data_IF_882527841836
#
_entry.id   IF_882527841836
#
_cell.length_a   1.000
_cell.length_b   1.000
_cell.length_c   1.000
_cell.angle_alpha   90.00
_cell.angle_beta   90.00
_cell.angle_gamma   90.00
#
_symmetry.space_group_name_H-M   'P 1'
#
loop_
_entity.id
_entity.type
_entity.pdbx_description
1 polymer ?
#
# COMPACT_ATOMS: atom_id res chain seq x y z
N UNK A 1 12.88 -21.48 -0.48
CA UNK A 1 12.97 -20.36 -1.03
C UNK A 1 13.50 -18.97 -0.53
N UNK A 2 14.58 -18.77 -1.00
CA UNK A 2 15.38 -18.23 -0.78
C UNK A 2 15.93 -16.68 -1.32
N UNK A 3 15.95 -15.53 -1.03
CA UNK A 3 16.47 -14.60 -1.48
C UNK A 3 18.10 -14.46 -1.60
N UNK A 4 18.42 -14.53 -3.23
CA UNK A 4 19.74 -15.11 -3.42
C UNK A 4 20.37 -13.41 -3.44
N UNK A 5 19.57 -12.55 -4.13
CA UNK A 5 20.59 -11.30 -4.68
C UNK A 5 19.36 -10.36 -4.51
N UNK A 6 19.96 -9.10 -4.03
CA UNK A 6 18.58 -7.60 -3.68
C UNK A 6 19.39 -6.40 -4.43
N UNK A 7 18.50 -5.86 -4.71
CA UNK A 7 18.72 -4.48 -5.24
C UNK A 7 17.83 -3.48 -5.40
N UNK A 8 17.84 -2.35 -4.27
CA UNK A 8 17.06 -1.60 -4.11
C UNK A 8 15.36 -2.49 -3.39
N UNK A 9 14.44 -2.37 -3.72
CA UNK A 9 12.98 -3.72 -3.90
C UNK A 9 12.98 -4.58 -4.86
N UNK A 10 14.16 -4.59 -5.93
CA UNK A 10 14.33 -5.94 -6.56
C UNK A 10 14.87 -6.59 -6.00
N UNK A 11 14.37 -8.02 -5.91
CA UNK A 11 15.16 -9.37 -5.15
C UNK A 11 14.37 -10.81 -6.45
N UNK A 12 16.01 -11.36 -6.27
CA UNK A 12 16.23 -12.52 -7.05
C UNK A 12 15.66 -13.55 -6.29
N UNK A 13 14.68 -14.35 -5.98
CA UNK A 13 14.35 -15.51 -5.04
C UNK A 13 14.67 -16.83 -5.82
N UNK A 14 15.26 -17.51 -5.15
CA UNK A 14 15.48 -19.17 -5.70
C UNK A 14 14.17 -20.10 -5.56
N UNK A 15 13.44 -20.18 -6.31
CA UNK A 15 12.44 -20.93 -6.20
C UNK A 15 12.58 -22.75 -6.18
N UNK A 16 13.58 -22.84 -7.07
CA UNK A 16 14.00 -24.69 -7.15
C UNK A 16 15.53 -24.78 -7.77
N UNK A 17 16.26 -25.69 -8.03
CA UNK A 17 17.59 -25.49 -9.07
C UNK A 17 17.15 -25.49 -10.35
N UNK A 18 17.57 -24.30 -10.63
CA UNK A 18 18.10 -23.39 -12.06
C UNK A 18 16.82 -22.80 -12.49
N UNK A 19 15.78 -22.61 -11.28
CA UNK A 19 14.84 -21.18 -11.41
C UNK A 19 14.68 -20.48 -10.37
N UNK A 20 14.63 -19.07 -10.81
CA UNK A 20 14.91 -17.86 -10.05
C UNK A 20 13.30 -17.08 -10.54
N UNK A 21 13.12 -16.54 -9.18
CA UNK A 21 12.06 -15.39 -9.83
C UNK A 21 12.45 -14.08 -9.69
N UNK A 22 12.35 -13.52 -10.61
CA UNK A 22 12.35 -12.06 -10.15
C UNK A 22 11.53 -11.02 -9.55
N UNK A 23 11.43 -10.23 -8.87
CA UNK A 23 10.42 -9.51 -7.72
C UNK A 23 10.23 -8.13 -7.10
N UNK A 24 9.73 -7.51 -7.68
CA UNK A 24 9.80 -6.22 -7.28
C UNK A 24 8.79 -5.51 -5.84
N UNK A 25 8.77 -5.30 -5.17
CA UNK A 25 7.80 -4.91 -3.55
C UNK A 25 7.40 -6.56 -3.25
N UNK A 26 7.95 -7.40 -3.73
CA UNK A 26 7.13 -8.86 -3.10
C UNK A 26 6.09 -9.10 -4.63
N UNK A 27 6.06 -8.46 -5.61
CA UNK A 27 5.28 -9.26 -6.59
C UNK A 27 6.16 -9.46 -7.65
N UNK A 28 5.59 -10.48 -8.61
CA UNK A 28 6.44 -11.75 -9.47
C UNK A 28 6.41 -10.71 -10.72
N UNK A 29 7.58 -10.50 -11.07
CA UNK A 29 7.17 -9.56 -12.49
C UNK A 29 8.22 -10.50 -13.67
N UNK A 30 8.99 -10.91 -13.14
CA UNK A 30 9.55 -12.27 -14.43
C UNK A 30 10.28 -13.44 -13.76
N UNK A 31 10.38 -14.70 -14.29
CA UNK A 31 10.99 -15.95 -13.73
C UNK A 31 12.55 -16.03 -14.67
N UNK A 32 13.19 -16.84 -14.47
CA UNK A 32 14.67 -17.01 -14.68
C UNK A 32 14.85 -18.24 -15.15
N UNK A 33 14.83 -18.66 -15.72
CA UNK A 33 15.27 -20.47 -15.99
C UNK A 33 16.77 -20.87 -16.49
N UNK A 34 17.47 -21.15 -15.94
CA UNK A 34 18.82 -21.11 -16.19
C UNK A 34 19.07 -22.86 -16.90
N UNK A 35 20.63 -23.00 -17.42
CA UNK A 35 20.98 -24.07 -18.26
C UNK A 35 20.86 -25.33 -17.35
N UNK A 36 21.01 -25.02 -15.98
CA UNK A 36 20.84 -26.18 -14.96
C UNK A 36 19.57 -26.36 -14.32
N UNK A 37 18.74 -26.30 -15.27
CA UNK A 37 17.26 -26.87 -15.15
C UNK A 37 16.85 -28.09 -15.23
N UNK A 38 16.94 -29.09 -14.82
CA UNK A 38 16.11 -30.50 -14.93
C UNK A 38 14.83 -30.24 -14.26
N UNK A 39 14.53 -30.38 -15.95
CA UNK A 39 11.99 -30.02 -16.35
C UNK A 39 11.65 -31.28 -15.28
N UNK A 40 10.98 -31.37 -14.40
CA UNK A 40 10.38 -32.71 -14.34
C UNK A 40 9.29 -32.32 -14.57
N UNK A 41 7.49 -32.89 -14.09
CA UNK A 41 6.68 -33.54 -14.74
C UNK A 41 5.83 -32.06 -15.43
N UNK A 42 5.91 -30.75 -14.60
CA UNK A 42 6.16 -29.46 -15.53
C UNK A 42 7.52 -29.01 -16.10
N UNK A 43 7.39 -27.97 -17.10
CA UNK A 43 8.60 -27.53 -17.19
C UNK A 43 8.16 -25.27 -17.13
N UNK A 44 8.80 -25.48 -16.21
CA UNK A 44 8.65 -24.03 -15.76
C UNK A 44 9.19 -22.68 -17.23
N UNK A 45 9.61 -23.42 -18.09
CA UNK A 45 9.74 -23.04 -19.74
C UNK A 45 8.41 -22.25 -20.46
N UNK A 46 7.38 -22.88 -19.91
CA UNK A 46 5.80 -22.73 -20.33
C UNK A 46 4.81 -22.42 -19.39
N UNK A 47 5.45 -21.34 -18.46
CA UNK A 47 4.51 -21.11 -17.53
C UNK A 47 4.12 -19.51 -18.31
N UNK A 48 2.61 -19.12 -18.17
CA UNK A 48 1.73 -18.03 -18.64
C UNK A 48 2.06 -17.40 -17.78
N UNK A 49 2.05 -17.35 -16.31
CA UNK A 49 1.10 -16.42 -15.43
C UNK A 49 2.16 -15.01 -15.24
N UNK A 50 4.05 -15.57 -15.57
CA UNK A 50 5.13 -14.29 -15.90
C UNK A 50 5.77 -14.85 -16.91
N UNK A 51 6.65 -13.71 -17.58
CA UNK A 51 7.25 -14.06 -18.76
C UNK A 51 8.77 -14.54 -17.88
N UNK A 52 9.06 -15.40 -19.01
CA UNK A 52 9.93 -16.39 -18.77
C UNK A 52 11.27 -15.93 -19.85
N UNK A 53 12.50 -16.04 -19.02
CA UNK A 53 14.35 -15.35 -19.49
C UNK A 53 14.99 -16.62 -19.23
N UNK A 54 15.21 -17.58 -20.47
CA UNK A 54 16.05 -18.61 -20.40
C UNK A 54 17.90 -17.81 -20.33
N UNK A 55 18.56 -18.29 -19.68
CA UNK A 55 19.82 -18.04 -19.60
C UNK A 55 20.98 -18.80 -19.15
N UNK A 56 21.85 -18.39 -19.51
CA UNK A 56 23.25 -19.60 -18.92
C UNK A 56 23.44 -20.12 -17.83
N UNK A 57 23.65 -19.08 -17.20
CA UNK A 57 24.08 -19.69 -15.76
C UNK A 57 23.38 -18.46 -14.37
N UNK A 58 23.67 -18.73 -13.39
CA UNK A 58 23.12 -18.01 -12.13
C UNK A 58 23.81 -16.27 -12.74
N UNK A 59 25.26 -16.20 -12.92
CA UNK A 59 25.24 -15.01 -13.00
C UNK A 59 24.73 -14.17 -14.32
N UNK A 60 24.19 -14.58 -15.29
CA UNK A 60 22.94 -13.89 -16.05
C UNK A 60 22.06 -13.81 -15.46
N UNK A 61 21.42 -14.61 -14.89
CA UNK A 61 20.28 -14.04 -13.67
C UNK A 61 20.40 -13.05 -12.76
N UNK A 62 21.35 -12.74 -12.34
CA UNK A 62 21.79 -11.67 -11.66
C UNK A 62 22.29 -10.42 -12.38
N UNK A 63 22.60 -10.90 -14.02
CA UNK A 63 22.72 -9.37 -14.82
C UNK A 63 21.27 -9.09 -15.32
N UNK A 64 20.37 -9.97 -15.47
CA UNK A 64 19.16 -9.32 -15.58
C UNK A 64 18.83 -9.04 -14.77
N UNK A 65 18.77 -9.04 -13.57
CA UNK A 65 18.04 -8.27 -11.99
C UNK A 65 18.86 -6.97 -12.15
N UNK A 66 20.02 -7.19 -12.45
CA UNK A 66 20.79 -5.86 -12.51
C UNK A 66 19.95 -4.89 -13.91
N UNK A 67 19.08 -5.36 -14.65
CA UNK A 67 18.78 -4.81 -15.86
C UNK A 67 17.32 -4.33 -15.61
N UNK A 68 16.37 -5.10 -15.11
CA UNK A 68 15.25 -4.78 -14.03
C UNK A 68 15.24 -3.86 -13.11
N UNK A 69 16.47 -3.76 -12.00
CA UNK A 69 16.45 -2.48 -11.38
C UNK A 69 16.88 -1.16 -12.08
N UNK A 70 17.64 -1.42 -13.25
CA UNK A 70 18.16 0.17 -14.11
C UNK A 70 16.93 0.29 -15.02
N UNK A 71 15.96 -0.32 -14.91
CA UNK A 71 15.14 0.19 -16.16
C UNK A 71 13.90 1.01 -15.55
N UNK A 72 13.67 1.11 -13.77
CA UNK A 72 12.99 2.06 -13.06
C UNK A 72 12.00 1.66 -13.69
N UNK A 73 10.87 1.03 -14.16
CA UNK A 73 9.60 1.01 -14.21
C UNK A 73 8.97 -0.83 -14.29
N UNK A 74 8.58 -1.31 -13.41
CA UNK A 74 7.56 -2.39 -13.17
C UNK A 74 6.81 -2.86 -14.78
N UNK A 75 6.88 -3.81 -14.99
CA UNK A 75 5.74 -4.03 -16.42
C UNK A 75 4.29 -4.40 -15.84
N UNK A 76 3.66 -3.40 -16.60
CA UNK A 76 1.72 -3.50 -16.08
C UNK A 76 1.74 -4.73 -16.64
N UNK A 77 1.55 -5.62 -15.87
CA UNK A 77 1.02 -7.03 -15.75
C UNK A 77 -0.35 -6.82 -15.45
N UNK A 78 -1.03 -6.67 -16.18
CA UNK A 78 -2.66 -6.37 -15.94
C UNK A 78 -3.51 -6.57 -17.64
N UNK A 79 -3.11 -7.39 -18.89
CA UNK A 79 -3.46 -7.20 -19.87
C UNK A 79 -3.25 -8.36 -20.74
N UNK A 80 -4.57 -9.22 -21.07
CA UNK A 80 -4.16 -10.35 -22.13
C UNK A 80 -3.24 -9.99 -23.50
N UNK A 81 -2.15 -10.28 -23.44
CA UNK A 81 -1.70 -10.25 -24.75
C UNK A 81 -2.27 -11.04 -25.60
N UNK A 82 -2.49 -9.88 -26.78
CA UNK A 82 -3.56 -11.04 -28.16
C UNK A 82 -2.46 -11.16 -28.80
N UNK A 83 -3.17 -12.91 -29.24
CA UNK A 83 -2.63 -13.54 -30.31
C UNK A 83 -2.94 -12.41 -31.74
N UNK A 84 -1.81 -11.99 -32.52
CA UNK A 84 -1.51 -11.41 -33.95
C UNK A 84 -1.89 -12.47 -35.00
N UNK A 85 -2.96 -12.66 -35.54
CA UNK A 85 -3.22 -13.22 -37.27
C UNK A 85 -4.24 -12.23 -37.80
N UNK A 86 -3.56 -11.49 -38.77
CA UNK A 86 -4.47 -11.70 -40.17
C UNK A 86 -6.15 -11.78 -40.60
N UNK A 87 -6.54 -10.89 -41.43
CA UNK A 87 -7.83 -10.95 -42.13
C UNK A 87 -8.86 -11.16 -41.59
N UNK A 88 -9.83 -9.35 -42.18
CA UNK A 88 -10.74 -9.33 -42.32
C UNK A 88 -12.22 -9.65 -43.09
N UNK A 89 -12.89 -8.40 -42.23
CA UNK A 89 -14.52 -8.68 -42.31
C UNK A 89 -15.32 -7.33 -41.40
N UNK A 90 -15.39 -6.79 -42.58
CA UNK A 90 -17.00 -5.86 -42.29
C UNK A 90 -17.68 -5.40 -40.98
N UNK A 91 -18.34 -4.12 -41.29
CA UNK A 91 -19.59 -3.84 -39.97
C UNK A 91 -20.44 -4.82 -40.07
N UNK A 92 -21.22 -4.86 -38.46
CA UNK A 92 -22.44 -4.48 -38.19
C UNK A 92 -22.53 -4.02 -37.10
N UNK A 93 -23.78 -3.15 -36.92
CA UNK A 93 -24.33 -2.45 -35.89
C UNK A 93 -25.44 -3.44 -35.82
N UNK A 94 -25.81 -3.05 -34.20
CA UNK A 94 -26.65 -3.49 -33.37
C UNK A 94 -27.26 -2.86 -31.74
N UNK A 95 -28.06 -2.17 -31.64
CA UNK A 95 -28.20 -1.62 -30.15
C UNK A 95 -28.96 -2.51 -29.63
N UNK A 96 -28.48 -2.72 -27.96
CA UNK A 96 -29.57 -3.81 -27.57
C UNK A 96 -29.19 -4.06 -26.35
N UNK A 97 -30.38 -3.32 -24.82
CA UNK A 97 -29.46 -3.40 -23.87
C UNK A 97 -29.05 -4.12 -23.39
N UNK A 98 -27.84 -3.61 -22.56
CA UNK A 98 -27.03 -4.28 -21.95
C UNK A 98 -27.76 -2.97 -20.08
N UNK A 99 -27.75 -3.39 -18.87
CA UNK A 99 -27.96 -2.80 -18.09
C UNK A 99 -26.59 -2.63 -17.88
N UNK A 100 -26.25 -1.39 -17.53
CA UNK A 100 -25.04 -1.05 -16.95
C UNK A 100 -24.98 -0.94 -15.52
N UNK A 101 -24.91 -2.30 -15.11
CA UNK A 101 -24.57 -2.09 -13.96
C UNK A 101 -22.41 -1.51 -13.45
N UNK A 102 -22.63 -0.31 -14.40
CA UNK A 102 -21.54 0.59 -14.66
C UNK A 102 -21.05 0.88 -12.80
N UNK A 103 -20.60 -0.02 -12.23
CA UNK A 103 -19.57 0.95 -10.87
C UNK A 103 -18.32 1.44 -11.26
N UNK A 104 -18.92 2.26 -12.50
CA UNK A 104 -17.26 2.72 -13.35
C UNK A 104 -17.06 4.59 -12.02
N UNK A 105 -16.22 4.00 -11.22
CA UNK A 105 -15.29 4.86 -10.44
C UNK A 105 -15.39 6.60 -9.73
N UNK A 106 -16.89 6.36 -9.34
CA UNK A 106 -17.25 6.75 -8.34
C UNK A 106 -16.43 7.39 -6.66
N UNK A 107 -15.60 6.29 -6.70
CA UNK A 107 -14.80 6.35 -5.81
C UNK A 107 -13.48 6.82 -5.54
N UNK A 108 -13.22 7.29 -6.67
CA UNK A 108 -11.95 8.21 -6.94
C UNK A 108 -11.94 9.50 -6.93
N UNK A 109 -13.56 10.08 -6.97
CA UNK A 109 -13.90 11.66 -7.32
C UNK A 109 -13.56 12.04 -5.58
N UNK A 110 -12.92 13.58 -5.11
CA UNK A 110 -12.34 14.09 -3.56
C UNK A 110 -13.79 14.67 -3.37
N UNK A 111 -14.05 14.95 -2.14
CA UNK A 111 -15.54 15.19 -1.67
C UNK A 111 -15.71 15.87 -2.06
N UNK A 112 -14.89 17.04 -2.82
CA UNK A 112 -15.33 18.46 -3.33
C UNK A 112 -16.01 18.29 -4.78
N UNK A 113 -15.43 16.97 -5.84
CA UNK A 113 -16.03 16.63 -7.03
C UNK A 113 -17.81 15.71 -6.59
N UNK A 114 -17.10 15.34 -5.52
CA UNK A 114 -18.82 14.30 -5.11
C UNK A 114 -19.52 15.49 -4.86
N UNK A 115 -19.70 16.45 -3.96
CA UNK A 115 -20.57 17.61 -3.98
C UNK A 115 -21.01 18.40 -4.96
N UNK A 116 -19.85 18.55 -5.77
CA UNK A 116 -20.43 19.25 -7.32
C UNK A 116 -21.43 18.23 -8.11
N UNK A 117 -20.85 17.05 -8.43
CA UNK A 117 -22.00 15.99 -8.87
C UNK A 117 -23.46 15.74 -8.60
N UNK A 118 -23.44 15.63 -6.83
CA UNK A 118 -24.44 15.77 -5.99
C UNK A 118 -25.35 16.52 -6.15
N UNK A 119 -25.08 17.95 -6.72
CA UNK A 119 -25.79 19.31 -6.77
C UNK A 119 -26.20 19.63 -8.42
N UNK A 120 -25.56 19.01 -9.68
CA UNK A 120 -25.54 18.99 -10.46
C UNK A 120 -27.09 17.89 -11.05
N UNK A 121 -26.47 16.64 -10.84
CA UNK A 121 -27.27 15.71 -10.82
C UNK A 121 -28.71 15.83 -9.75
N UNK A 122 -28.56 16.34 -8.82
CA UNK A 122 -29.85 16.75 -8.17
C UNK A 122 -30.61 17.46 -8.82
N UNK A 123 -30.20 18.28 -9.07
CA UNK A 123 -31.05 19.59 -10.18
C UNK A 123 -31.23 19.31 -11.05
N UNK A 124 -30.69 18.48 -11.70
CA UNK A 124 -31.17 18.74 -13.28
C UNK A 124 -32.58 17.12 -13.11
N UNK A 125 -32.34 16.62 -12.11
CA UNK A 125 -33.26 15.22 -11.57
C UNK A 125 -35.10 16.15 -11.29
N UNK A 126 -34.77 17.27 -10.34
CA UNK A 126 -35.77 18.27 -9.78
C UNK A 126 -36.29 19.54 -11.11
N UNK A 127 -35.49 19.25 -11.78
CA UNK A 127 -35.78 20.18 -13.24
C UNK A 127 -36.59 19.38 -14.08
N UNK A 128 -35.96 17.88 -13.85
CA UNK A 128 -36.97 17.08 -15.20
C UNK A 128 -37.97 16.78 -14.29
N UNK A 129 -38.10 16.30 -13.31
CA UNK A 129 -39.34 15.71 -12.06
C UNK A 129 -40.25 17.06 -12.50
N UNK A 130 -40.29 18.34 -13.03
CA UNK A 130 -41.86 19.11 -12.87
C UNK A 130 -41.86 19.57 -11.68
N UNK A 131 -41.43 19.71 -10.47
CA UNK A 131 -41.93 19.54 -9.34
C UNK A 131 -43.15 18.98 -8.85
N UNK A 132 -43.62 18.12 -9.17
CA UNK A 132 -44.53 17.18 -8.55
C UNK A 132 -44.11 16.28 -7.89
N UNK A 133 -45.05 16.96 -6.34
CA UNK A 133 -44.82 16.31 -5.15
C UNK A 133 -44.50 15.08 -4.62
N UNK A 134 -45.39 14.48 -5.20
CA UNK A 134 -45.60 13.04 -5.20
C UNK A 134 -44.60 12.01 -5.56
N UNK A 135 -43.91 12.67 -6.50
CA UNK A 135 -42.84 12.00 -7.36
C UNK A 135 -41.93 11.68 -6.28
N UNK A 136 -41.26 10.33 -6.52
CA UNK A 136 -39.72 9.68 -5.81
C UNK A 136 -38.92 10.56 -6.06
N UNK A 137 -39.05 10.45 -7.62
CA UNK A 137 -37.90 11.22 -8.54
C UNK A 137 -37.34 12.52 -7.91
N UNK A 138 -38.37 13.36 -7.32
CA UNK A 138 -38.36 14.62 -6.96
C UNK A 138 -37.67 14.49 -5.38
N UNK A 139 -38.18 13.59 -4.72
CA UNK A 139 -37.62 13.33 -3.63
C UNK A 139 -35.89 12.95 -3.92
N UNK A 140 -35.81 12.06 -4.35
CA UNK A 140 -34.37 11.47 -4.58
C UNK A 140 -33.32 12.44 -5.34
N UNK A 141 -33.98 13.53 -6.32
CA UNK A 141 -33.05 15.04 -6.35
C UNK A 141 -33.48 15.74 -5.21
N UNK A 142 -33.69 16.06 -4.24
CA UNK A 142 -33.91 17.03 -3.10
C UNK A 142 -33.22 16.43 -2.36
N UNK A 143 -33.21 15.28 -1.99
CA UNK A 143 -31.86 14.49 -1.18
C UNK A 143 -30.38 14.60 -2.04
N UNK A 144 -30.35 14.25 -3.08
CA UNK A 144 -29.15 14.83 -3.28
C UNK A 144 -28.24 15.98 -3.26
N UNK A 145 -29.75 17.25 -3.63
CA UNK A 145 -29.26 18.26 -3.55
C UNK A 145 -29.00 19.02 -1.80
N UNK A 146 -29.45 18.51 -0.67
CA UNK A 146 -29.52 18.74 0.69
C UNK A 146 -28.51 18.30 1.52
N UNK A 147 -27.63 17.10 0.47
CA UNK A 147 -26.60 16.27 0.72
C UNK A 147 -25.10 17.22 0.45
N UNK A 148 -25.51 17.79 -0.75
CA UNK A 148 -24.25 18.42 -1.67
C UNK A 148 -24.18 19.88 -0.67
N UNK A 149 -25.37 20.60 -0.27
CA UNK A 149 -25.15 21.55 0.14
C UNK A 149 -24.54 21.11 1.61
N UNK A 150 -24.80 20.64 2.35
CA UNK A 150 -24.08 19.67 3.93
C UNK A 150 -22.83 19.69 3.70
N UNK A 151 -22.21 19.27 2.28
CA UNK A 151 -20.93 18.53 2.27
C UNK A 151 -19.98 20.50 2.07
N UNK A 152 -20.62 21.92 1.22
CA UNK A 152 -20.24 22.69 1.47
C UNK A 152 -20.32 23.62 2.68
N UNK A 153 -21.38 23.48 3.34
CA UNK A 153 -21.45 23.90 4.42
C UNK A 153 -20.78 23.37 6.09
N UNK A 154 -20.23 22.31 5.73
CA UNK A 154 -19.39 21.34 6.55
C UNK A 154 -17.86 22.40 5.97
N UNK A 155 -17.57 22.22 4.55
CA UNK A 155 -16.52 22.89 4.56
C UNK A 155 -16.31 24.23 4.44
N UNK A 156 -17.06 25.08 4.62
CA UNK A 156 -17.22 26.83 5.24
C UNK A 156 -17.01 26.41 7.03
N UNK A 157 -17.69 25.47 7.70
CA UNK A 157 -17.19 25.82 8.91
C UNK A 157 -15.72 25.40 9.35
N UNK A 158 -15.06 24.50 8.45
CA UNK A 158 -13.99 23.81 8.41
C UNK A 158 -13.02 25.07 8.34
N UNK A 159 -13.05 25.79 7.09
CA UNK A 159 -12.70 26.94 6.27
C UNK A 159 -12.23 28.48 7.67
N UNK A 160 -13.62 28.13 8.53
CA UNK A 160 -13.53 29.35 9.54
C UNK A 160 -12.89 28.64 10.63
N UNK A 161 -12.82 27.07 10.98
CA UNK A 161 -12.15 26.83 12.23
C UNK A 161 -10.64 26.49 12.06
N UNK A 162 -10.18 26.19 10.86
CA UNK A 162 -8.82 25.32 10.79
C UNK A 162 -8.18 26.13 9.17
N UNK A 163 -9.09 27.07 8.97
CA UNK A 163 -8.40 28.03 8.02
C UNK A 163 -8.95 27.54 6.43
N UNK A 164 -8.45 28.53 5.38
CA UNK A 164 -9.17 28.36 3.92
C UNK A 164 -8.12 27.29 3.27
N UNK A 165 -6.50 26.87 3.92
CA UNK A 165 -5.84 25.72 3.30
C UNK A 165 -6.16 24.43 3.96
N UNK A 166 -7.21 24.20 5.09
CA UNK A 166 -7.63 23.25 5.56
C UNK A 166 -8.67 22.13 4.69
N UNK A 167 -9.65 23.68 4.43
CA UNK A 167 -10.59 23.22 3.77
C UNK A 167 -10.41 22.60 2.16
N UNK A 168 -9.17 23.79 1.80
CA UNK A 168 -9.07 23.02 -0.03
C UNK A 168 -8.58 21.68 -0.17
N UNK A 169 -7.70 21.29 1.17
CA UNK A 169 -7.22 20.15 1.28
C UNK A 169 -8.55 19.00 1.24
N UNK A 170 -9.51 19.06 2.12
CA UNK A 170 -10.32 18.21 2.15
C UNK A 170 -11.23 17.81 1.04
N UNK A 171 -11.54 19.20 0.14
CA UNK A 171 -12.18 19.27 -1.08
C UNK A 171 -11.60 18.81 -2.08
N UNK A 172 -9.76 18.41 -1.83
CA UNK A 172 -8.65 17.54 -3.10
C UNK A 172 -8.09 16.40 -2.26
N UNK A 173 -8.37 16.23 -1.52
CA UNK A 173 -8.53 14.70 -1.00
C UNK A 173 -9.23 13.71 -1.58
N UNK A 174 -8.67 12.43 -2.36
CA UNK A 174 -9.13 11.49 -2.80
C UNK A 174 -8.91 10.24 -1.54
N UNK A 175 -10.13 9.88 -1.02
CA UNK A 175 -9.99 8.66 -0.32
C UNK A 175 -9.45 7.48 -0.72
N UNK A 176 -8.09 7.55 -0.61
CA UNK A 176 -7.54 6.01 -1.21
C UNK A 176 -7.71 5.20 0.42
N UNK A 177 -8.88 4.40 0.10
CA UNK A 177 -9.41 3.79 1.32
C UNK A 177 -8.49 2.39 1.49
N UNK A 178 -7.38 2.19 0.65
CA UNK A 178 -6.26 1.25 1.20
C UNK A 178 -4.99 1.27 1.90
N UNK A 179 -4.81 2.70 2.61
CA UNK A 179 -3.83 3.06 3.57
C UNK A 179 -4.37 4.50 4.95
N UNK A 180 -4.95 3.43 5.54
CA UNK A 180 -4.82 3.95 6.99
C UNK A 180 -3.46 4.42 7.92
N UNK A 181 -3.18 5.63 7.69
CA UNK A 181 -1.81 6.10 8.56
C UNK A 181 -1.03 5.97 7.63
N UNK A 182 -0.34 7.54 7.36
CA UNK A 182 0.41 8.56 7.39
C UNK A 182 1.02 9.51 6.66
N UNK A 183 0.80 10.78 6.50
CA UNK A 183 1.60 11.19 8.05
C UNK A 183 1.17 13.28 8.00
N UNK A 184 1.65 13.70 9.16
CA UNK A 184 2.27 14.90 9.60
C UNK A 184 2.35 15.99 8.23
N UNK A 185 1.61 17.68 8.67
CA UNK A 185 1.81 18.55 9.98
C UNK A 185 0.24 19.30 9.79
N UNK A 186 0.10 20.63 10.50
CA UNK A 186 0.99 21.22 11.48
C UNK A 186 -0.06 21.97 12.09
N UNK A 187 -0.79 23.15 13.31
CA UNK A 187 0.23 23.37 14.43
C UNK A 187 -0.63 23.39 15.42
N UNK A 188 -0.74 23.29 16.91
CA UNK A 188 0.09 24.21 18.16
C UNK A 188 -1.00 23.52 19.22
N UNK A 189 0.35 23.64 20.08
CA UNK A 189 -0.26 23.59 21.94
C UNK A 189 -1.20 22.53 22.15
N UNK A 190 -0.34 21.01 22.56
CA UNK A 190 -0.72 20.35 23.60
C UNK A 190 0.32 19.17 24.08
N UNK A 191 0.94 18.90 25.46
CA UNK A 191 1.95 18.34 25.93
C UNK A 191 2.81 16.67 24.63
N UNK A 192 3.76 17.13 24.22
CA UNK A 192 4.73 16.95 23.25
C UNK A 192 4.86 15.16 22.92
N UNK A 193 3.89 14.69 22.14
CA UNK A 193 4.06 13.21 22.14
C UNK A 193 5.65 12.77 20.98
N UNK A 194 6.45 12.13 21.91
CA UNK A 194 7.97 11.91 21.08
C UNK A 194 7.22 11.42 19.48
N UNK A 195 8.17 11.76 18.33
CA UNK A 195 8.10 11.88 17.03
C UNK A 195 8.50 10.48 17.12
N UNK A 196 8.22 9.72 16.02
CA UNK A 196 8.04 8.43 15.54
C UNK A 196 9.87 8.50 15.54
N UNK A 197 10.24 6.71 16.19
CA UNK A 197 11.42 6.63 15.61
C UNK A 197 11.96 6.86 14.27
N UNK A 198 12.76 7.65 14.06
CA UNK A 198 13.45 7.60 12.37
C UNK A 198 14.50 6.62 11.90
N UNK A 199 14.25 6.26 10.99
CA UNK A 199 14.43 5.32 10.46
C UNK A 199 15.56 4.91 10.16
N UNK A 200 16.79 5.32 10.25
CA UNK A 200 18.09 5.64 10.63
C UNK A 200 18.73 4.81 12.02
N UNK A 201 18.05 5.07 12.87
CA UNK A 201 17.87 4.77 14.38
C UNK A 201 17.14 3.04 14.82
N UNK A 202 16.35 2.71 13.47
CA UNK A 202 15.74 1.88 13.68
C UNK A 202 16.68 0.46 12.79
N UNK A 203 17.54 1.22 11.68
CA UNK A 203 18.16 0.40 11.04
C UNK A 203 19.73 -0.04 12.24
N UNK A 204 20.36 1.40 12.45
CA UNK A 204 21.53 1.08 13.74
C UNK A 204 20.95 0.44 14.69
N UNK A 205 19.99 0.82 15.19
CA UNK A 205 19.45 -0.43 16.33
C UNK A 205 19.08 -2.13 16.05
N UNK A 206 18.93 -2.62 14.17
CA UNK A 206 18.74 -3.60 14.26
C UNK A 206 19.73 -4.34 13.61
N UNK A 207 20.76 -3.58 12.94
CA UNK A 207 22.33 -4.25 12.10
C UNK A 207 22.91 -4.30 12.96
N UNK A 208 23.83 -2.89 13.67
CA UNK A 208 24.57 -3.03 14.54
C UNK A 208 24.19 -3.44 16.23
N UNK A 209 23.18 -3.42 16.70
CA UNK A 209 23.11 -3.33 18.04
C UNK A 209 22.61 -4.96 18.02
N UNK A 210 21.15 -4.92 17.45
CA UNK A 210 20.78 -6.91 17.71
C UNK A 210 21.10 -7.83 16.66
N UNK A 211 21.98 -7.50 15.65
CA UNK A 211 22.78 -8.68 15.10
C UNK A 211 21.95 -9.25 14.08
N UNK A 212 20.76 -8.41 13.66
CA UNK A 212 19.62 -9.24 13.05
C UNK A 212 18.90 -10.24 13.41
N UNK A 213 18.84 -9.71 14.91
CA UNK A 213 17.62 -10.83 15.12
C UNK A 213 17.16 -10.12 16.20
N UNK A 214 15.91 -10.69 17.00
CA UNK A 214 15.06 -10.67 18.12
C UNK A 214 15.78 -10.23 19.38
N UNK A 215 15.82 -9.22 20.10
CA UNK A 215 16.44 -8.75 21.18
C UNK A 215 16.28 -9.87 22.53
N UNK A 216 14.45 -10.21 22.53
CA UNK A 216 13.93 -10.64 23.27
C UNK A 216 13.86 -12.50 22.98
N UNK A 217 13.93 -13.14 21.65
CA UNK A 217 13.91 -14.73 22.11
C UNK A 217 15.27 -14.83 21.29
N UNK A 218 16.22 -14.30 20.57
CA UNK A 218 17.45 -14.18 20.09
C UNK A 218 17.11 -14.84 18.56
N UNK A 219 15.74 -15.27 18.48
CA UNK A 219 15.45 -15.93 16.57
C UNK A 219 16.06 -14.61 15.35
N UNK A 220 16.54 -15.05 14.57
CA UNK A 220 16.62 -14.27 13.20
C UNK A 220 14.99 -13.70 13.06
N UNK A 221 14.99 -12.80 12.20
CA UNK A 221 13.84 -12.44 11.80
C UNK A 221 13.85 -11.27 10.60
N UNK A 222 13.24 -11.65 9.42
CA UNK A 222 13.49 -10.84 7.84
C UNK A 222 12.99 -9.35 8.41
N UNK A 223 11.52 -9.31 8.99
CA UNK A 223 10.94 -7.75 9.59
C UNK A 223 11.26 -7.80 11.12
N UNK A 224 12.49 -6.85 11.28
CA UNK A 224 11.99 -6.32 12.98
C UNK A 224 11.50 -5.36 12.98
N UNK A 225 10.96 -5.11 14.45
CA UNK A 225 10.14 -4.33 15.14
C UNK A 225 10.72 -3.44 16.15
N UNK A 226 11.00 -2.16 15.73
CA UNK A 226 11.50 -1.40 17.18
C UNK A 226 9.93 -1.00 17.79
N UNK A 227 9.98 -1.60 19.32
CA UNK A 227 9.14 -1.54 20.00
C UNK A 227 9.71 -0.21 21.33
N UNK A 228 8.95 0.73 21.48
CA UNK A 228 8.95 1.75 22.51
C UNK A 228 8.26 0.53 23.67
N UNK A 229 9.66 0.77 25.04
CA UNK A 229 9.26 -0.10 26.21
C UNK A 229 8.06 0.96 26.87
N UNK A 230 8.24 2.26 27.41
CA UNK A 230 7.82 3.16 27.84
C UNK A 230 7.16 3.91 26.30
N UNK A 231 5.94 3.97 25.94
CA UNK A 231 5.26 4.29 24.74
C UNK A 231 5.77 5.64 24.40
N UNK A 232 5.11 5.98 23.31
CA UNK A 232 4.86 7.20 23.03
C UNK A 232 4.22 8.12 23.40
N UNK A 233 2.79 7.71 23.65
CA UNK A 233 1.60 8.22 24.72
C UNK A 233 1.87 8.51 25.84
N UNK A 234 2.88 8.13 26.95
CA UNK A 234 3.34 7.79 28.02
C UNK A 234 4.87 9.43 28.40
N UNK A 235 5.01 9.60 27.11
CA UNK A 235 6.52 10.51 26.70
C UNK A 235 7.28 9.79 26.63
N UNK A 236 7.69 8.49 26.48
CA UNK A 236 8.62 8.13 26.42
C UNK A 236 9.68 7.76 25.05
N UNK A 237 10.97 8.18 24.90
CA UNK A 237 12.03 8.81 24.90
C UNK A 237 12.31 8.12 23.27
N UNK A 238 12.59 8.54 22.46
CA UNK A 238 13.28 7.39 20.74
C UNK A 238 15.03 7.39 21.46
N UNK A 239 15.34 6.80 22.72
CA UNK A 239 16.66 6.60 23.08
C UNK A 239 16.49 5.01 23.04
N UNK A 240 18.04 4.63 23.03
CA UNK A 240 18.15 3.37 22.67
C UNK A 240 17.84 2.23 24.12
N UNK A 241 17.90 3.67 24.92
CA UNK A 241 17.91 2.47 26.25
C UNK A 241 16.20 2.10 26.53
N UNK A 242 15.09 2.81 25.54
CA UNK A 242 13.56 3.03 26.02
C UNK A 242 13.37 1.93 24.51
N UNK A 243 14.32 1.38 23.43
CA UNK A 243 13.84 1.08 22.72
C UNK A 243 14.41 -0.66 22.65
N UNK A 244 13.90 -1.47 21.96
CA UNK A 244 14.20 -2.84 21.74
C UNK A 244 13.35 -3.39 20.46
N UNK A 245 14.73 -3.95 19.96
CA UNK A 245 14.33 -4.76 18.49
C UNK A 245 13.35 -6.23 18.33
N UNK A 246 12.39 -6.49 17.93
CA UNK A 246 11.33 -7.45 18.27
C UNK A 246 11.30 -8.22 17.16
N UNK A 247 11.16 -9.83 16.97
CA UNK A 247 10.15 -10.14 15.77
C UNK A 247 9.00 -9.71 16.14
N UNK A 248 7.81 -9.93 15.12
CA UNK A 248 6.63 -9.55 15.20
C UNK A 248 5.70 -10.45 16.46
N UNK A 249 5.84 -11.94 16.59
CA UNK A 249 5.12 -12.98 17.82
C UNK A 249 6.23 -12.06 18.69
N UNK A 250 7.11 -11.28 18.87
CA UNK A 250 7.19 -10.97 20.14
C UNK A 250 6.41 -9.13 20.60
N UNK A 251 6.90 -8.85 19.62
CA UNK A 251 6.12 -7.40 19.80
C UNK A 251 4.83 -7.17 19.93
N UNK A 252 3.48 -8.52 18.97
CA UNK A 252 2.91 -8.54 19.49
C UNK A 252 2.37 -9.14 20.55
N UNK A 253 3.42 -9.79 21.99
CA UNK A 253 3.27 -10.30 23.12
C UNK A 253 3.73 -9.31 23.55
N UNK A 254 4.53 -7.94 23.18
CA UNK A 254 4.73 -6.95 24.47
C UNK A 254 3.91 -5.68 24.00
N UNK A 255 2.69 -5.50 23.55
CA UNK A 255 1.89 -4.34 22.97
C UNK A 255 0.65 -5.34 23.86
N UNK A 256 0.35 -6.16 24.03
CA UNK A 256 -0.96 -7.11 24.85
C UNK A 256 -0.46 -7.72 26.08
N UNK A 257 1.17 -6.72 26.36
CA UNK A 257 1.40 -6.67 28.13
C UNK A 257 1.66 -8.24 28.44
N UNK A 258 2.03 -9.25 27.67
CA UNK A 258 2.65 -10.75 27.95
C UNK A 258 3.69 -10.49 28.39
N UNK A 259 4.34 -9.30 28.19
CA UNK A 259 5.85 -9.36 28.26
C UNK A 259 5.57 -8.04 28.93
N UNK A 260 6.51 -7.57 29.90
CA UNK A 260 5.94 -6.38 31.11
C UNK A 260 7.33 -5.84 31.00
N UNK A 261 6.62 -4.62 30.81
CA UNK A 261 7.18 -3.69 30.42
C UNK A 261 9.19 -3.54 31.23
N UNK A 262 9.01 -3.98 32.33
CA UNK A 262 10.16 -3.74 33.43
C UNK A 262 11.08 -5.17 32.92
N UNK A 263 10.73 -6.29 32.44
CA UNK A 263 11.66 -7.11 32.01
C UNK A 263 12.47 -7.20 30.51
N UNK A 264 11.75 -5.88 29.57
CA UNK A 264 11.76 -5.50 28.67
C UNK A 264 13.14 -4.70 29.21
N UNK A 265 12.56 -3.67 29.74
CA UNK A 265 13.64 -2.67 30.46
C UNK A 265 15.21 -3.65 31.01
N UNK A 266 15.01 -4.64 31.34
CA UNK A 266 15.97 -5.30 32.23
C UNK A 266 16.53 -6.06 30.96
N UNK A 267 16.33 -6.69 29.55
CA UNK A 267 16.82 -6.90 28.48
C UNK A 267 17.84 -6.38 28.40
N UNK A 268 17.12 -4.90 27.99
CA UNK A 268 18.24 -4.01 27.21
C UNK A 268 19.36 -3.53 27.86
N UNK A 269 19.08 -3.39 29.33
CA UNK A 269 20.28 -3.01 29.96
C UNK A 269 21.13 -4.20 30.38
N UNK A 270 20.97 -5.33 29.92
CA UNK A 270 22.19 -6.45 29.85
C UNK A 270 22.75 -6.48 28.50
N UNK A 271 21.78 -5.47 27.08
CA UNK A 271 22.99 -5.61 25.87
C UNK A 271 23.35 -4.27 25.89
N UNK A 272 23.29 -3.04 26.47
CA UNK A 272 24.22 -1.69 26.44
C UNK A 272 25.02 -2.13 27.66
N UNK A 273 25.92 -3.66 28.19
CA UNK A 273 27.02 -3.59 29.18
C UNK A 273 27.87 -4.41 28.58
#
# INVERSE_FOLDING_TARGET
>A
MGVVRRDGDWRLEKLENGVYAITFDNALEAKVVTSDYDPGIYDERFDITAPVHEVDSFQDAVDLLEQFASSGNPSPMGGLGGFGNSDGGIELEFPGDGVSDGESGIGDLPPGGISLVLLIAGGIVVFSSGLALDSISLLIGITMLVSGIAIIGWVLVLAQRDGVSAAIKFLSTIEDDSKVQKKDSQSSNGPEKTPPTPQSLKDELYFERAGQQCEWCNNRTDQPEVHHITPRSEGGPNEPSNLIVLCPGCHAKADRGAISKTKLQSKVRRIAQ
#
